data_IF_007863962559
#
_entry.id   IF_007863962559
#
_cell.length_a   1.000
_cell.length_b   1.000
_cell.length_c   1.000
_cell.angle_alpha   90.00
_cell.angle_beta   90.00
_cell.angle_gamma   90.00
#
_symmetry.space_group_name_H-M   'P 1'
#
loop_
_entity.id
_entity.type
_entity.pdbx_description
1 polymer ?
#
# COMPACT_ATOMS: atom_id res chain seq x y z
N UNK A 1 37.29 -55.17 39.44
CA UNK A 1 37.19 -53.69 39.28
C UNK A 1 36.64 -53.54 37.95
N UNK A 2 35.53 -53.53 37.33
CA UNK A 2 34.89 -53.21 36.00
C UNK A 2 33.57 -52.89 35.85
N UNK A 3 32.63 -51.68 36.47
CA UNK A 3 32.03 -51.68 37.30
C UNK A 3 31.57 -50.11 36.77
N UNK A 4 32.73 -49.42 36.21
CA UNK A 4 32.83 -47.41 36.79
C UNK A 4 32.72 -47.15 35.29
N UNK A 5 32.43 -47.34 34.32
CA UNK A 5 32.04 -46.64 33.05
C UNK A 5 30.77 -45.61 33.51
N UNK A 6 29.47 -46.63 33.45
CA UNK A 6 28.52 -45.96 33.54
C UNK A 6 27.99 -45.52 34.84
N UNK A 7 28.64 -45.91 36.02
CA UNK A 7 28.19 -45.29 37.01
C UNK A 7 29.11 -43.65 37.42
N UNK A 8 30.05 -43.86 36.95
CA UNK A 8 30.70 -42.24 36.55
C UNK A 8 29.81 -41.49 35.90
N UNK A 9 29.25 -41.77 34.60
CA UNK A 9 28.59 -41.20 33.89
C UNK A 9 27.12 -40.93 33.87
N UNK A 10 26.42 -40.99 34.83
CA UNK A 10 25.39 -41.51 36.11
C UNK A 10 26.06 -40.06 37.35
N UNK A 11 27.02 -40.03 37.60
CA UNK A 11 27.35 -39.47 38.88
C UNK A 11 27.83 -37.68 38.01
N UNK A 12 28.50 -37.85 36.88
CA UNK A 12 28.61 -36.91 36.27
C UNK A 12 27.48 -35.71 35.12
N UNK A 13 26.27 -36.57 35.22
CA UNK A 13 25.16 -36.33 34.90
C UNK A 13 24.68 -35.09 36.32
N UNK A 14 24.69 -35.92 37.23
CA UNK A 14 24.07 -35.48 38.20
C UNK A 14 24.58 -34.21 38.56
N UNK A 15 25.96 -34.56 38.59
CA UNK A 15 26.93 -33.24 38.74
C UNK A 15 26.88 -32.10 37.97
N UNK A 16 26.48 -31.95 36.78
CA UNK A 16 25.98 -31.13 35.50
C UNK A 16 27.06 -31.22 34.54
N UNK A 17 28.27 -32.17 34.82
CA UNK A 17 29.39 -31.80 33.99
C UNK A 17 29.31 -32.70 32.67
N UNK A 18 28.23 -33.11 32.27
CA UNK A 18 28.04 -33.98 31.31
C UNK A 18 28.22 -33.35 29.83
N UNK A 19 28.93 -33.56 28.82
CA UNK A 19 28.79 -33.53 27.54
C UNK A 19 27.51 -33.87 26.94
N UNK A 20 26.74 -32.84 25.63
CA UNK A 20 25.80 -33.98 24.95
C UNK A 20 25.95 -35.24 23.91
N UNK A 21 27.81 -35.32 23.71
CA UNK A 21 27.76 -36.96 23.93
C UNK A 21 27.49 -37.97 24.76
N UNK A 22 27.80 -37.54 25.81
CA UNK A 22 27.71 -38.36 26.94
C UNK A 22 26.20 -38.80 27.29
N UNK A 23 25.94 -37.41 26.89
CA UNK A 23 24.16 -37.59 27.49
C UNK A 23 23.02 -38.51 26.52
N UNK A 24 23.60 -38.49 25.25
CA UNK A 24 22.89 -39.26 24.11
C UNK A 24 23.51 -41.15 24.33
N UNK A 25 24.94 -41.28 24.99
CA UNK A 25 25.13 -42.64 25.40
C UNK A 25 24.17 -42.69 26.59
N UNK A 26 24.70 -41.68 27.64
CA UNK A 26 23.36 -42.32 28.61
C UNK A 26 21.88 -42.20 28.58
N UNK A 27 20.81 -41.97 27.66
CA UNK A 27 20.43 -41.87 26.71
C UNK A 27 19.73 -43.44 26.35
N UNK A 28 21.01 -44.07 25.25
CA UNK A 28 20.61 -44.97 24.92
C UNK A 28 20.83 -45.90 25.18
N UNK A 29 21.47 -46.15 26.39
CA UNK A 29 21.80 -47.18 28.05
C UNK A 29 20.16 -47.33 28.18
N UNK A 30 19.88 -46.15 28.50
CA UNK A 30 18.49 -46.35 29.50
C UNK A 30 17.00 -46.80 28.86
N UNK A 31 17.34 -46.70 27.13
CA UNK A 31 16.19 -47.10 26.06
C UNK A 31 16.79 -48.63 25.91
N UNK A 32 17.83 -49.32 26.17
CA UNK A 32 17.78 -50.81 26.27
C UNK A 32 16.66 -51.60 27.32
N UNK A 33 16.25 -52.51 26.88
CA UNK A 33 15.53 -53.37 27.93
C UNK A 33 16.12 -54.29 29.27
N UNK A 34 17.52 -54.20 28.64
CA UNK A 34 18.83 -54.78 30.00
C UNK A 34 19.24 -53.92 30.58
N UNK A 35 19.02 -53.46 31.49
CA UNK A 35 19.94 -52.63 32.60
C UNK A 35 20.40 -52.91 33.69
N UNK A 36 21.05 -52.49 34.61
CA UNK A 36 21.63 -53.12 35.41
C UNK A 36 20.78 -52.70 36.82
N UNK A 37 20.45 -53.65 37.61
CA UNK A 37 19.44 -53.96 38.30
C UNK A 37 19.31 -52.45 39.70
N UNK A 38 20.93 -51.64 39.96
CA UNK A 38 20.46 -50.50 40.64
C UNK A 38 20.69 -49.30 39.60
N UNK A 39 20.54 -48.98 38.26
CA UNK A 39 20.58 -48.32 37.52
C UNK A 39 19.03 -47.72 37.07
N UNK A 40 18.43 -49.15 37.66
CA UNK A 40 16.45 -49.30 37.36
C UNK A 40 16.28 -47.99 38.47
N UNK A 41 16.07 -47.68 38.79
CA UNK A 41 15.91 -46.31 39.95
C UNK A 41 16.07 -45.32 38.99
N UNK A 42 16.84 -44.88 37.86
CA UNK A 42 16.81 -44.05 37.28
C UNK A 42 16.33 -43.56 36.12
N UNK A 43 15.83 -45.03 35.26
CA UNK A 43 15.16 -45.42 34.59
C UNK A 43 13.61 -44.07 33.97
N UNK A 44 13.21 -43.95 34.75
CA UNK A 44 12.38 -43.15 35.00
C UNK A 44 12.85 -41.75 34.22
N UNK A 45 13.55 -41.32 35.12
CA UNK A 45 14.14 -39.92 34.76
C UNK A 45 14.86 -39.83 33.47
N UNK A 46 16.20 -40.75 33.35
CA UNK A 46 16.79 -40.48 32.00
C UNK A 46 16.11 -41.76 30.57
N UNK A 47 15.01 -42.38 30.56
CA UNK A 47 14.17 -42.79 29.88
C UNK A 47 13.14 -42.05 28.97
N UNK A 48 12.67 -41.37 29.93
CA UNK A 48 11.22 -40.77 29.44
C UNK A 48 11.40 -39.94 28.28
N UNK A 49 12.49 -39.76 27.65
CA UNK A 49 12.50 -38.76 26.90
C UNK A 49 12.23 -39.58 25.30
N UNK A 50 12.14 -40.76 25.35
CA UNK A 50 11.29 -41.57 24.15
C UNK A 50 9.92 -41.13 24.29
N UNK A 51 9.43 -41.65 25.44
CA UNK A 51 7.74 -41.34 25.46
C UNK A 51 7.47 -39.85 25.00
N UNK A 52 8.22 -39.11 25.54
CA UNK A 52 7.60 -37.73 25.44
C UNK A 52 8.09 -37.20 24.38
N UNK A 53 8.91 -38.04 23.25
CA UNK A 53 8.59 -37.29 21.69
C UNK A 53 8.01 -36.55 21.29
N UNK A 54 7.01 -38.37 21.25
CA UNK A 54 5.43 -38.35 20.20
C UNK A 54 4.28 -37.09 20.68
N UNK A 55 4.15 -36.74 21.94
CA UNK A 55 4.16 -35.60 22.13
C UNK A 55 4.08 -34.06 21.41
N UNK A 56 3.02 -34.20 20.31
CA UNK A 56 3.16 -33.15 19.51
C UNK A 56 2.05 -32.56 19.70
N UNK A 57 2.02 -30.76 19.80
CA UNK A 57 1.20 -30.02 20.20
C UNK A 57 0.14 -29.40 18.54
N UNK A 58 -0.55 -30.33 18.81
CA UNK A 58 -1.91 -30.30 17.43
C UNK A 58 -2.59 -29.34 17.81
N UNK A 59 -3.11 -28.09 18.44
CA UNK A 59 -3.86 -27.61 18.30
C UNK A 59 -3.87 -25.98 17.70
N UNK A 60 -4.21 -25.89 16.65
CA UNK A 60 -4.16 -24.95 15.70
C UNK A 60 -4.75 -23.86 17.07
N UNK A 61 -3.86 -23.14 17.01
CA UNK A 61 -4.49 -21.67 17.94
C UNK A 61 -5.17 -20.29 16.86
N UNK A 62 -6.45 -20.23 17.45
CA UNK A 62 -7.00 -18.93 16.45
C UNK A 62 -6.50 -17.71 16.72
N UNK A 63 -5.62 -17.14 15.80
CA UNK A 63 -5.00 -16.10 15.30
C UNK A 63 -5.90 -15.09 14.95
N UNK A 64 -6.28 -14.06 16.17
CA UNK A 64 -7.18 -12.98 15.52
C UNK A 64 -6.80 -12.12 14.41
N UNK A 65 -6.45 -12.11 13.34
CA UNK A 65 -6.04 -10.87 12.41
C UNK A 65 -5.93 -9.82 12.70
N UNK A 66 -4.75 -8.61 12.87
CA UNK A 66 -5.05 -7.65 13.24
C UNK A 66 -5.86 -6.63 11.96
N UNK A 67 -6.79 -6.50 12.32
CA UNK A 67 -7.25 -5.18 10.90
C UNK A 67 -6.63 -4.20 10.86
N UNK A 68 -6.35 -3.69 9.34
CA UNK A 68 -5.21 -2.58 8.99
C UNK A 68 -6.17 -2.00 9.11
N UNK A 69 -5.99 -0.62 9.52
CA UNK A 69 -7.11 0.61 9.54
C UNK A 69 -6.97 1.87 8.53
N UNK A 70 -7.00 0.68 7.50
CA UNK A 70 -7.07 1.58 6.16
C UNK A 70 -8.06 3.00 5.65
N UNK A 71 -9.01 2.59 6.26
CA UNK A 71 -10.38 3.33 6.34
C UNK A 71 -9.78 4.61 7.13
N UNK A 72 -9.09 4.50 8.47
CA UNK A 72 -8.58 5.67 9.28
C UNK A 72 -7.70 6.98 8.85
N UNK A 73 -6.87 6.30 7.58
CA UNK A 73 -5.60 6.85 6.78
C UNK A 73 -6.63 7.48 5.45
N UNK A 74 -7.72 7.05 5.15
CA UNK A 74 -7.89 7.50 4.05
C UNK A 74 -8.77 8.53 4.40
N UNK A 75 -9.90 8.70 5.60
CA UNK A 75 -10.17 9.52 5.92
C UNK A 75 -9.33 11.05 6.73
N UNK A 76 -7.67 10.47 6.72
CA UNK A 76 -7.14 11.91 6.76
C UNK A 76 -6.63 11.84 5.65
N UNK A 77 -6.27 11.36 4.70
CA UNK A 77 -6.26 11.90 3.16
C UNK A 77 -7.18 12.40 2.28
N UNK A 78 -8.45 12.47 2.77
CA UNK A 78 -9.54 13.44 2.52
C UNK A 78 -9.38 14.72 3.12
N UNK A 79 -9.27 14.85 4.41
CA UNK A 79 -9.16 16.18 4.97
C UNK A 79 -8.16 16.87 4.64
N UNK A 80 -7.13 16.53 4.46
CA UNK A 80 -6.04 17.24 4.40
C UNK A 80 -6.30 17.90 2.52
N UNK A 81 -6.76 16.93 1.74
CA UNK A 81 -7.06 17.18 0.54
C UNK A 81 -8.36 18.14 0.22
N UNK A 82 -9.17 18.54 0.96
CA UNK A 82 -9.94 19.00 1.02
C UNK A 82 -9.31 20.71 2.07
N UNK A 83 -8.41 20.54 2.78
CA UNK A 83 -7.85 22.01 2.98
C UNK A 83 -6.83 22.49 2.20
N UNK A 84 -6.41 21.52 1.31
CA UNK A 84 -5.61 21.49 0.08
C UNK A 84 -5.60 22.57 -1.10
N UNK A 85 -7.33 21.82 -1.15
CA UNK A 85 -8.34 22.19 -2.33
C UNK A 85 -8.93 23.87 -2.06
N UNK A 86 -9.32 24.09 -0.92
CA UNK A 86 -10.02 25.09 -0.55
C UNK A 86 -8.56 26.10 -0.33
N UNK A 87 -7.33 26.11 0.24
CA UNK A 87 -6.08 26.68 0.53
C UNK A 87 -6.00 27.24 -1.02
N UNK A 88 -5.51 26.68 -1.66
CA UNK A 88 -5.62 26.72 -3.27
C UNK A 88 -6.48 27.73 -4.17
N UNK A 89 -7.89 27.02 -3.84
CA UNK A 89 -8.83 27.98 -4.01
C UNK A 89 -9.20 29.46 -3.90
N UNK A 90 -9.19 29.37 -2.53
CA UNK A 90 -8.70 30.84 -1.49
C UNK A 90 -7.68 31.71 -2.16
N UNK A 91 -6.51 31.24 -2.29
CA UNK A 91 -5.39 32.32 -3.19
C UNK A 91 -4.87 31.96 -3.97
N UNK A 92 -6.39 31.63 -5.41
CA UNK A 92 -5.60 32.03 -7.17
C UNK A 92 -6.73 33.53 -6.55
N UNK A 93 -4.86 34.29 -6.88
CA UNK A 93 -5.57 35.91 -7.64
C UNK A 93 -6.52 35.73 -8.22
N UNK A 94 -7.65 36.59 -8.77
CA UNK A 94 -8.49 36.88 -9.58
C UNK A 94 -6.58 36.97 -10.86
N UNK A 95 -6.72 36.39 -11.97
CA UNK A 95 -5.85 36.67 -12.83
C UNK A 95 -6.52 38.28 -13.20
N UNK A 96 -4.96 39.14 -12.98
CA UNK A 96 -5.59 40.56 -13.32
C UNK A 96 -5.88 40.79 -15.10
N UNK A 97 -7.09 40.49 -15.95
CA UNK A 97 -7.69 40.79 -16.70
C UNK A 97 -7.37 41.91 -17.15
N UNK A 98 -6.14 42.47 -17.64
CA UNK A 98 -5.77 43.77 -18.60
C UNK A 98 -6.71 43.98 -19.31
N UNK A 99 -8.10 45.02 -18.72
CA UNK A 99 -9.47 45.47 -19.62
C UNK A 99 -9.43 46.15 -20.37
N UNK A 100 -7.58 46.55 -21.33
CA UNK A 100 -7.46 46.72 -22.85
C UNK A 100 -7.13 48.35 -22.43
N UNK A 101 -6.77 48.38 -20.91
CA UNK A 101 -6.83 50.09 -20.77
C UNK A 101 -4.92 50.28 -21.10
N UNK A 102 -4.73 51.13 -22.04
CA UNK A 102 -3.57 51.07 -22.66
C UNK A 102 -3.05 52.56 -22.38
N UNK A 103 -2.27 52.72 -21.46
CA UNK A 103 -1.14 54.13 -21.61
C UNK A 103 -1.03 54.78 -22.25
N UNK A 104 -0.10 54.45 -23.52
CA UNK A 104 0.19 54.81 -24.58
C UNK A 104 -1.08 54.84 -25.71
N UNK A 105 -1.13 56.05 -26.32
CA UNK A 105 -2.13 56.62 -27.27
C UNK A 105 -1.86 55.96 -28.17
N UNK A 106 -0.98 56.02 -28.70
CA UNK A 106 -0.65 54.96 -29.91
C UNK A 106 -0.57 53.18 -30.13
N UNK A 107 -0.64 52.98 -29.26
CA UNK A 107 -0.93 51.45 -28.55
C UNK A 107 -2.46 50.93 -28.49
N UNK A 108 -2.81 52.22 -27.65
CA UNK A 108 -4.52 52.18 -27.97
C UNK A 108 -4.90 52.33 -29.21
N UNK A 109 -4.58 53.16 -29.94
CA UNK A 109 -4.95 52.95 -31.34
C UNK A 109 -4.79 52.18 -31.77
N UNK A 110 -3.94 51.45 -32.53
CA UNK A 110 -3.61 50.32 -33.03
C UNK A 110 -4.55 49.23 -32.55
N UNK A 111 -4.40 48.75 -31.54
CA UNK A 111 -4.90 48.19 -31.00
C UNK A 111 -7.14 48.20 -31.24
N UNK A 112 -7.46 49.29 -31.50
CA UNK A 112 -9.02 49.38 -31.59
C UNK A 112 -9.08 48.92 -32.83
N UNK A 113 -8.40 49.74 -33.53
CA UNK A 113 -8.19 49.30 -35.48
C UNK A 113 -7.95 48.13 -35.49
N UNK A 114 -7.14 47.15 -35.31
CA UNK A 114 -7.19 45.35 -35.04
C UNK A 114 -8.70 45.09 -34.66
N UNK A 115 -9.22 45.19 -33.38
CA UNK A 115 -10.11 44.99 -33.02
C UNK A 115 -11.47 45.71 -33.79
N UNK A 116 -11.61 46.43 -34.50
CA UNK A 116 -12.74 47.31 -35.42
C UNK A 116 -12.67 46.40 -37.08
N UNK A 117 -11.23 46.23 -37.44
CA UNK A 117 -11.14 45.30 -38.66
C UNK A 117 -11.86 44.01 -38.25
N UNK A 118 -11.30 43.10 -36.93
CA UNK A 118 -12.21 41.81 -36.51
C UNK A 118 -13.64 41.75 -36.35
N UNK A 119 -14.19 43.30 -36.25
CA UNK A 119 -15.89 43.29 -36.45
C UNK A 119 -15.93 43.45 -37.35
N UNK A 120 -15.81 44.21 -38.48
CA UNK A 120 -15.48 44.54 -39.84
C UNK A 120 -15.67 43.09 -40.90
N UNK A 121 -14.80 42.23 -40.45
CA UNK A 121 -14.61 41.30 -40.86
C UNK A 121 -16.13 40.35 -41.00
N UNK A 122 -16.24 40.24 -39.81
CA UNK A 122 -18.07 39.28 -39.44
C UNK A 122 -18.75 39.84 -39.79
N UNK A 123 -19.01 41.33 -39.83
CA UNK A 123 -19.97 41.98 -40.63
C UNK A 123 -20.22 41.74 -42.11
N UNK A 124 -19.01 41.87 -42.11
CA UNK A 124 -19.16 41.26 -44.19
C UNK A 124 -19.28 40.14 -44.30
N UNK A 125 -18.86 39.18 -43.58
CA UNK A 125 -19.49 37.92 -43.80
C UNK A 125 -20.96 37.41 -43.46
N UNK A 126 -21.49 38.27 -42.54
CA UNK A 126 -23.14 38.55 -42.54
C UNK A 126 -23.94 38.98 -43.35
N UNK A 127 -22.95 39.62 -43.77
CA UNK A 127 -23.89 40.58 -45.79
C UNK A 127 -23.77 39.83 -47.01
N UNK A 128 -22.83 38.79 -46.68
CA UNK A 128 -22.81 38.04 -47.79
C UNK A 128 -23.84 36.56 -47.55
N UNK A 129 -23.96 36.29 -46.36
CA UNK A 129 -24.65 35.16 -46.13
C UNK A 129 -26.02 35.76 -46.49
N UNK A 130 -26.85 36.83 -45.81
CA UNK A 130 -27.58 37.61 -46.87
C UNK A 130 -27.71 37.76 -47.94
N UNK A 131 -26.88 37.85 -48.40
CA UNK A 131 -26.48 37.77 -50.87
C UNK A 131 -27.37 36.48 -50.69
N UNK A 132 -26.83 35.34 -50.44
CA UNK A 132 -27.53 34.04 -51.11
C UNK A 132 -28.86 33.63 -50.31
N UNK A 133 -28.78 34.31 -49.11
CA UNK A 133 -30.66 33.80 -48.58
C UNK A 133 -31.50 34.51 -49.46
N UNK A 134 -31.24 35.88 -50.11
CA UNK A 134 -31.88 36.69 -50.67
C UNK A 134 -32.19 36.34 -51.92
N UNK A 135 -31.12 35.16 -53.12
CA UNK A 135 -31.09 34.87 -54.02
C UNK A 135 -31.71 33.12 -54.03
N UNK A 136 -31.49 32.62 -52.56
CA UNK A 136 -32.72 31.33 -52.66
C UNK A 136 -34.22 31.56 -52.22
N UNK A 137 -34.40 32.71 -51.67
CA UNK A 137 -35.74 33.01 -51.86
C UNK A 137 -36.56 33.36 -53.05
N UNK A 138 -35.59 34.18 -54.07
CA UNK A 138 -35.86 34.34 -55.48
C UNK A 138 -36.07 33.26 -56.36
N UNK A 139 -34.68 31.81 -56.19
CA UNK A 139 -35.19 30.69 -56.83
C UNK A 139 -36.40 30.20 -56.00
N UNK A 140 -36.79 30.00 -55.36
CA UNK A 140 -37.91 29.21 -54.30
C UNK A 140 -39.08 29.51 -54.86
N UNK A 141 -39.01 31.11 -55.03
CA UNK A 141 -40.80 32.00 -55.53
C UNK A 141 -40.75 31.55 -56.93
N UNK A 142 -39.57 31.46 -57.88
CA UNK A 142 -39.41 31.28 -59.08
C UNK A 142 -40.00 30.14 -59.10
N UNK A 143 -39.25 28.76 -58.83
CA UNK A 143 -39.56 27.37 -59.03
C UNK A 143 -40.71 26.81 -58.23
N UNK A 144 -41.47 26.83 -56.84
CA UNK A 144 -42.57 26.61 -56.43
C UNK A 144 -43.91 27.44 -56.64
N UNK A 145 -43.80 28.54 -57.39
CA UNK A 145 -45.05 29.62 -57.43
C UNK A 145 -45.88 28.76 -58.39
#
# INVERSE_FOLDING_TARGET
MEFNSMDRLIEKYFSGETSIAEEKELKNYFMQPDVAPHHEQYRAMLGYFAQAKDEQFTKTVPLKPRKRNYVAWISVAASVALLFGLFTFLNQKPQEQDLGSFENPEVAYKETQKALEMVSQNVNLGVKGMGYMKEYEKTTKTIFK
#
